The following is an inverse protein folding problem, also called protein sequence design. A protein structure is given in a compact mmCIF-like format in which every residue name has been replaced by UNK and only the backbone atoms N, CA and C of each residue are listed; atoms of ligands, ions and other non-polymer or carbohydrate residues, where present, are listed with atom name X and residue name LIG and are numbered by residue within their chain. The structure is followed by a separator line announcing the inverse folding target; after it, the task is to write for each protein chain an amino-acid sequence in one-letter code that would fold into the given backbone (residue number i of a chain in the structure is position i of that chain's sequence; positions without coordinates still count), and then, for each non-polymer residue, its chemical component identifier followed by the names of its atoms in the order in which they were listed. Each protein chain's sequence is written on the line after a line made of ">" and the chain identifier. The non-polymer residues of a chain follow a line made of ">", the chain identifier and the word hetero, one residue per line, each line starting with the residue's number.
data_IF_720719964631
#
_entry.id   IF_720719964631
#
_cell.length_a   1.000
_cell.length_b   1.000
_cell.length_c   1.000
_cell.angle_alpha   90.00
_cell.angle_beta   90.00
_cell.angle_gamma   90.00
#
_symmetry.space_group_name_H-M   'P 1'
#
loop_
_entity.id
_entity.type
_entity.pdbx_description
1 polymer ?
#
# COMPACT_ATOMS: atom_id res chain seq x y z
N UNK A 1 7.71 3.84 -14.96
CA UNK A 1 8.54 2.71 -14.74
C UNK A 1 8.13 1.24 -14.08
N UNK A 2 8.13 0.38 -14.52
CA UNK A 2 8.00 -1.09 -14.45
C UNK A 2 9.12 -1.63 -13.97
N UNK A 3 8.25 -2.14 -12.36
CA UNK A 3 9.24 -2.64 -11.27
C UNK A 3 8.80 -4.16 -10.94
N UNK A 4 9.94 -5.28 -11.20
CA UNK A 4 9.15 -6.46 -11.09
C UNK A 4 10.37 -7.01 -10.39
N UNK A 5 9.79 -7.85 -9.51
CA UNK A 5 10.75 -9.62 -9.09
C UNK A 5 10.61 -9.69 -10.22
N UNK A 6 12.54 -10.06 -10.63
CA UNK A 6 12.73 -11.30 -11.51
C UNK A 6 13.92 -12.66 -11.27
N UNK A 7 13.48 -13.19 -11.67
CA UNK A 7 14.32 -14.64 -11.33
C UNK A 7 14.63 -15.17 -12.29
N UNK A 8 15.73 -15.08 -13.17
CA UNK A 8 16.23 -15.81 -14.92
C UNK A 8 17.16 -16.53 -14.50
N UNK A 9 17.54 -17.74 -15.43
CA UNK A 9 18.92 -18.59 -15.43
C UNK A 9 19.78 -17.40 -16.62
N UNK A 10 20.76 -17.00 -16.58
CA UNK A 10 22.16 -16.84 -17.24
C UNK A 10 22.68 -18.39 -18.35
N UNK A 11 23.25 -17.36 -19.17
CA UNK A 11 24.47 -18.49 -19.91
C UNK A 11 25.11 -19.36 -19.40
N UNK A 12 25.90 -18.82 -17.91
CA UNK A 12 26.46 -19.56 -17.30
C UNK A 12 26.19 -20.73 -16.12
N UNK A 13 24.14 -20.63 -16.30
CA UNK A 13 23.58 -21.29 -15.39
C UNK A 13 23.13 -21.11 -13.94
N UNK A 14 23.85 -19.74 -13.86
CA UNK A 14 24.11 -18.50 -12.45
C UNK A 14 22.28 -17.77 -12.64
N UNK A 15 21.87 -17.72 -11.77
CA UNK A 15 20.71 -16.61 -11.33
C UNK A 15 20.84 -15.29 -12.04
N UNK A 16 20.15 -14.81 -12.28
CA UNK A 16 20.05 -13.16 -13.11
C UNK A 16 19.11 -12.84 -12.92
N UNK A 17 18.97 -11.61 -12.31
CA UNK A 17 17.50 -10.86 -11.63
C UNK A 17 17.39 -10.38 -10.15
N UNK A 18 16.51 -9.90 -9.89
CA UNK A 18 15.98 -9.54 -8.27
C UNK A 18 15.31 -8.90 -7.91
N UNK A 19 14.76 -8.34 -6.75
CA UNK A 19 13.65 -7.68 -6.20
C UNK A 19 13.46 -6.38 -6.49
N UNK A 20 12.68 -5.84 -7.08
CA UNK A 20 12.41 -4.57 -7.33
C UNK A 20 13.31 -4.08 -8.41
N UNK A 21 13.34 -4.67 -9.37
CA UNK A 21 14.41 -4.45 -10.56
C UNK A 21 13.44 -3.42 -11.28
N UNK A 22 14.46 -2.23 -11.71
CA UNK A 22 13.28 -1.18 -12.94
C UNK A 22 13.55 -1.97 -13.75
N UNK A 23 12.84 -2.73 -14.44
CA UNK A 23 12.62 -4.03 -15.19
C UNK A 23 12.55 -3.23 -17.20
N UNK A 24 11.67 -2.13 -17.15
CA UNK A 24 11.10 -1.52 -18.05
C UNK A 24 11.27 0.40 -17.95
N UNK A 25 11.40 0.74 -19.11
CA UNK A 25 10.48 2.17 -18.81
C UNK A 25 9.30 2.44 -19.28
N UNK A 26 8.28 2.60 -19.05
CA UNK A 26 6.99 3.15 -19.58
C UNK A 26 6.66 4.18 -20.11
N UNK A 27 5.96 4.44 -21.33
CA UNK A 27 5.60 5.96 -21.96
C UNK A 27 4.52 5.74 -22.06
N UNK A 28 3.43 6.42 -21.22
CA UNK A 28 1.69 6.60 -21.75
C UNK A 28 1.58 8.09 -22.76
N UNK A 29 0.51 7.75 -23.75
CA UNK A 29 0.23 8.85 -24.98
C UNK A 29 -0.47 9.18 -24.22
N UNK A 30 -0.94 9.45 -22.51
CA UNK A 30 -2.06 10.91 -22.11
C UNK A 30 -2.20 9.97 -20.50
N UNK A 31 -3.14 10.86 -20.04
CA UNK A 31 -3.67 10.95 -18.77
C UNK A 31 -4.63 9.75 -17.85
N UNK A 32 -3.93 8.59 -18.06
CA UNK A 32 -4.26 7.50 -17.27
C UNK A 32 -5.47 7.49 -16.38
N UNK A 33 -6.71 8.16 -15.92
CA UNK A 33 -7.83 7.91 -15.15
C UNK A 33 -8.35 6.48 -15.04
N UNK A 34 -8.11 5.57 -16.22
CA UNK A 34 -8.50 4.04 -15.90
C UNK A 34 -8.38 3.27 -16.18
N UNK A 35 -6.73 3.85 -16.49
CA UNK A 35 -5.77 2.61 -17.74
C UNK A 35 -5.57 3.43 -18.66
N UNK A 36 -4.44 2.72 -19.73
CA UNK A 36 -4.17 3.26 -21.04
C UNK A 36 -3.27 2.33 -21.81
N UNK A 37 -2.54 2.34 -22.94
CA UNK A 37 -1.78 1.97 -22.80
C UNK A 37 -0.43 2.76 -22.97
N UNK A 38 0.90 1.80 -23.17
CA UNK A 38 2.38 2.90 -22.90
C UNK A 38 2.67 1.84 -23.88
N UNK A 39 4.03 2.54 -24.32
CA UNK A 39 5.16 1.81 -25.58
C UNK A 39 6.55 1.72 -24.39
N UNK A 40 6.89 0.26 -23.90
CA UNK A 40 7.83 -0.13 -23.27
C UNK A 40 8.65 -0.47 -23.61
N UNK A 41 10.43 0.47 -23.10
CA UNK A 41 11.77 0.20 -23.46
C UNK A 41 12.32 -0.68 -22.29
N UNK A 42 13.07 -1.45 -22.60
CA UNK A 42 14.04 -2.48 -21.82
C UNK A 42 15.00 -1.42 -21.07
N UNK A 43 15.26 -1.79 -19.56
CA UNK A 43 16.13 -1.18 -19.20
C UNK A 43 17.50 -1.53 -19.24
N UNK A 44 18.80 -1.25 -19.06
CA UNK A 44 19.93 -2.16 -18.94
C UNK A 44 19.76 -3.31 -17.64
N UNK A 45 19.26 -2.96 -16.74
CA UNK A 45 19.33 -4.01 -15.74
C UNK A 45 18.08 -5.29 -16.30
N UNK A 46 17.20 -4.58 -17.11
CA UNK A 46 15.87 -5.24 -17.95
C UNK A 46 16.66 -6.48 -18.56
N UNK A 47 17.17 -6.18 -19.92
CA UNK A 47 18.20 -6.57 -20.39
C UNK A 47 19.11 -7.83 -20.15
N UNK A 48 19.90 -7.23 -19.08
CA UNK A 48 20.72 -8.63 -18.12
C UNK A 48 19.90 -9.66 -17.32
N UNK A 49 18.99 -9.46 -17.31
CA UNK A 49 17.52 -10.56 -16.53
C UNK A 49 17.26 -11.55 -17.67
N UNK A 50 17.39 -10.82 -19.31
CA UNK A 50 17.23 -11.68 -20.17
C UNK A 50 18.22 -12.39 -20.39
N UNK A 51 19.48 -12.37 -19.81
CA UNK A 51 21.01 -13.08 -20.06
C UNK A 51 22.26 -12.47 -21.30
N UNK A 52 21.22 -10.92 -21.61
CA UNK A 52 22.10 -9.78 -22.03
C UNK A 52 21.41 -10.39 -23.46
N UNK A 53 20.63 -11.23 -23.99
CA UNK A 53 19.97 -11.03 -25.59
C UNK A 53 19.25 -9.70 -25.96
N UNK A 54 18.51 -9.41 -24.97
CA UNK A 54 18.52 -7.42 -25.94
C UNK A 54 19.20 -6.70 -25.00
N UNK A 55 19.29 -5.69 -25.82
CA UNK A 55 20.41 -4.18 -25.51
C UNK A 55 19.20 -3.91 -24.68
N UNK A 56 19.91 -2.49 -23.69
CA UNK A 56 19.11 -1.46 -23.06
C UNK A 56 18.62 -0.69 -24.87
N UNK A 57 17.37 -0.03 -24.03
CA UNK A 57 16.00 1.09 -24.98
C UNK A 57 15.74 0.18 -26.00
N UNK A 58 15.65 -1.01 -26.18
CA UNK A 58 15.20 -2.34 -27.46
C UNK A 58 13.10 -1.91 -26.72
N UNK A 59 13.08 -1.70 -27.79
CA UNK A 59 11.68 -1.48 -27.88
C UNK A 59 10.40 -3.29 -27.87
N UNK A 60 10.00 -3.16 -26.77
CA UNK A 60 9.21 -3.99 -26.15
C UNK A 60 7.73 -4.07 -26.46
N UNK A 61 6.88 -5.05 -26.01
CA UNK A 61 5.55 -4.99 -26.84
C UNK A 61 4.76 -4.48 -25.78
N UNK A 62 3.72 -3.65 -26.59
CA UNK A 62 3.25 -2.28 -26.06
C UNK A 62 2.43 -2.52 -24.33
N UNK A 63 2.12 -2.06 -23.54
CA UNK A 63 1.35 -2.50 -22.34
C UNK A 63 0.31 -2.12 -22.28
N UNK A 64 -0.72 -2.90 -21.97
CA UNK A 64 -1.78 -1.91 -21.75
C UNK A 64 -2.48 -2.40 -20.02
N UNK A 65 -2.88 -1.48 -19.32
CA UNK A 65 -3.15 -1.50 -18.07
C UNK A 65 -4.86 -1.18 -18.34
N UNK A 66 -5.57 -1.64 -17.53
CA UNK A 66 -6.93 -1.54 -17.01
C UNK A 66 -7.18 -1.19 -15.52
N UNK A 67 -7.74 0.00 -15.18
CA UNK A 67 -8.13 -0.24 -13.52
C UNK A 67 -9.38 0.35 -13.39
N UNK A 68 -10.28 0.07 -12.45
CA UNK A 68 -11.02 0.42 -12.00
C UNK A 68 -11.00 1.64 -10.85
N UNK A 69 -12.24 2.66 -10.24
CA UNK A 69 -11.84 3.25 -9.13
C UNK A 69 -10.93 4.40 -9.13
N UNK A 70 -9.92 4.37 -9.56
CA UNK A 70 -9.27 5.58 -9.60
C UNK A 70 -10.09 6.90 -9.24
N UNK A 71 -9.27 7.47 -8.66
CA UNK A 71 -10.08 8.92 -8.35
C UNK A 71 -8.55 10.15 -8.76
N UNK A 72 -9.10 11.07 -9.45
CA UNK A 72 -8.50 12.32 -9.42
C UNK A 72 -7.84 12.48 -8.68
N UNK A 73 -6.10 13.03 -8.88
CA UNK A 73 -5.21 13.65 -8.09
C UNK A 73 -5.74 14.83 -7.34
N UNK A 74 -6.02 14.49 -5.76
CA UNK A 74 -6.03 15.61 -5.15
C UNK A 74 -5.27 16.34 -4.47
N UNK A 75 -4.89 17.14 -4.84
CA UNK A 75 -3.83 18.44 -4.12
C UNK A 75 -4.28 18.24 -2.58
N UNK A 76 -3.27 18.08 -1.47
CA UNK A 76 -3.67 18.47 0.22
C UNK A 76 -3.03 19.72 0.06
N UNK A 77 -4.06 21.02 0.35
CA UNK A 77 -3.92 22.49 0.96
C UNK A 77 -3.22 22.44 1.63
N UNK A 78 -1.80 22.77 1.78
CA UNK A 78 -0.84 22.50 3.44
C UNK A 78 -1.15 24.51 3.58
N UNK A 79 -1.80 24.88 4.64
CA UNK A 79 -2.41 26.04 5.27
C UNK A 79 -0.73 26.39 5.94
N UNK A 80 0.19 27.10 5.91
CA UNK A 80 0.59 27.47 7.09
C UNK A 80 0.63 29.06 7.48
N UNK A 81 0.58 29.48 8.79
CA UNK A 81 0.28 30.76 9.58
C UNK A 81 1.98 31.45 8.85
N UNK A 82 1.51 32.97 9.36
CA UNK A 82 2.68 33.75 9.54
C UNK A 82 4.26 33.22 9.75
N UNK A 83 3.87 32.35 11.05
CA UNK A 83 5.09 31.95 12.06
C UNK A 83 5.39 30.35 11.02
N UNK A 84 5.27 29.90 9.64
CA UNK A 84 5.71 29.00 9.40
C UNK A 84 5.04 27.26 10.00
N UNK A 85 4.18 27.70 10.80
CA UNK A 85 3.41 26.54 11.47
C UNK A 85 2.09 25.51 10.46
N UNK A 86 2.13 24.80 10.41
CA UNK A 86 0.32 24.10 9.73
C UNK A 86 -0.73 24.20 10.53
N UNK A 87 -1.56 25.22 10.09
CA UNK A 87 -2.66 25.14 10.30
C UNK A 87 -4.25 24.57 9.72
N UNK A 88 -4.54 23.54 10.94
CA UNK A 88 -5.91 23.20 10.27
C UNK A 88 -6.82 24.19 9.41
N UNK A 89 -7.08 23.62 7.94
CA UNK A 89 -8.04 24.96 7.27
C UNK A 89 -9.58 25.00 8.12
N UNK A 90 -9.50 26.18 8.57
CA UNK A 90 -10.86 26.77 9.21
C UNK A 90 -11.42 27.65 8.00
N UNK A 91 -11.59 27.36 6.67
CA UNK A 91 -12.69 27.92 6.02
C UNK A 91 -14.13 27.50 6.49
N UNK A 92 -14.90 28.89 6.78
CA UNK A 92 -16.70 28.49 6.87
C UNK A 92 -17.15 29.13 5.71
N UNK A 93 -17.85 27.77 4.65
CA UNK A 93 -18.54 28.43 3.53
C UNK A 93 -18.42 26.91 2.69
N UNK A 94 -19.93 26.02 2.50
CA UNK A 94 -19.88 25.36 1.39
C UNK A 94 -20.20 23.84 2.10
N UNK A 95 -21.10 23.60 2.67
CA UNK A 95 -21.33 22.23 2.51
C UNK A 95 -21.89 21.46 1.52
N UNK A 96 -20.95 20.42 0.81
CA UNK A 96 -21.34 19.65 0.07
C UNK A 96 -20.15 17.85 0.08
N UNK A 97 -20.71 17.69 0.99
CA UNK A 97 -20.78 15.63 1.10
C UNK A 97 -19.37 14.94 0.91
N UNK A 98 -18.63 15.40 2.10
CA UNK A 98 -17.41 14.41 2.37
C UNK A 98 -17.64 13.40 2.97
N UNK A 99 -17.75 12.12 2.23
CA UNK A 99 -18.26 10.91 2.56
C UNK A 99 -17.53 10.28 3.66
N UNK A 100 -17.51 10.07 4.57
CA UNK A 100 -16.45 9.03 6.07
C UNK A 100 -15.67 8.51 5.41
N UNK A 101 -14.08 8.22 6.53
CA UNK A 101 -12.99 7.64 6.29
C UNK A 101 -13.51 6.46 6.93
N UNK A 102 -13.71 5.43 5.42
CA UNK A 102 -13.84 3.78 5.46
C UNK A 102 -11.65 3.82 5.98
N UNK A 103 -12.13 3.65 7.75
CA UNK A 103 -10.47 3.06 8.00
C UNK A 103 -10.74 1.97 8.34
N UNK A 104 -11.34 0.66 7.65
CA UNK A 104 -11.37 -0.77 7.60
C UNK A 104 -11.89 -1.44 8.38
N UNK A 105 -12.85 -1.04 9.22
CA UNK A 105 -13.23 -1.20 10.36
C UNK A 105 -15.20 -1.72 9.83
N UNK A 106 -15.35 -2.58 10.30
CA UNK A 106 -16.91 -3.23 9.82
C UNK A 106 -17.86 -2.69 11.14
N UNK A 107 -18.62 -1.62 10.70
CA UNK A 107 -19.60 -1.11 11.75
C UNK A 107 -21.03 -1.83 11.25
N UNK A 108 -21.54 -2.65 12.72
CA UNK A 108 -22.79 -2.91 12.22
C UNK A 108 -23.58 -1.48 12.13
N UNK A 109 -24.68 -1.70 11.26
CA UNK A 109 -26.21 -1.19 11.24
C UNK A 109 -26.76 -1.21 12.88
N UNK A 110 -27.27 -0.12 13.30
CA UNK A 110 -28.15 -0.03 14.65
C UNK A 110 -28.23 1.02 15.30
N UNK A 111 -29.59 1.48 15.20
CA UNK A 111 -30.23 2.16 15.45
C UNK A 111 -30.02 3.65 16.52
N UNK A 112 -30.24 4.90 16.20
CA UNK A 112 -31.00 5.84 17.55
C UNK A 112 -30.05 6.18 18.85
N UNK A 113 -30.04 7.52 19.21
CA UNK A 113 -30.27 8.23 20.44
C UNK A 113 -28.97 9.09 20.79
N UNK A 114 -29.35 10.38 20.78
CA UNK A 114 -28.84 11.34 21.78
C UNK A 114 -27.87 11.42 23.04
N UNK A 115 -26.94 11.04 23.54
CA UNK A 115 -27.69 11.67 25.05
C UNK A 115 -25.98 11.73 25.59
N UNK A 116 -25.46 12.55 26.66
CA UNK A 116 -24.10 12.88 26.87
C UNK A 116 -23.90 12.36 28.42
N UNK A 117 -22.58 11.69 28.91
CA UNK A 117 -22.63 11.93 29.89
C UNK A 117 -21.59 10.40 29.96
N UNK A 118 -20.33 10.87 30.79
CA UNK A 118 -19.47 9.60 31.35
C UNK A 118 -20.08 9.18 32.64
N UNK A 119 -19.45 7.71 32.68
CA UNK A 119 -19.91 6.51 33.66
C UNK A 119 -18.82 5.74 33.59
N UNK A 120 -17.58 5.95 34.79
CA UNK A 120 -16.41 4.97 35.03
C UNK A 120 -17.30 3.83 35.94
N UNK A 121 -17.74 2.72 35.05
CA UNK A 121 -17.94 1.65 35.52
C UNK A 121 -17.31 0.14 35.67
N UNK A 122 -16.68 0.09 36.52
CA UNK A 122 -15.97 -1.18 37.51
C UNK A 122 -16.68 -2.62 36.83
N UNK A 123 -16.01 -3.67 36.89
CA UNK A 123 -15.68 -5.25 36.70
C UNK A 123 -15.64 -5.61 35.52
N UNK A 124 -14.63 -6.88 35.70
CA UNK A 124 -14.09 -7.67 36.85
C UNK A 124 -13.61 -8.44 36.05
N UNK A 125 -12.47 -9.53 36.86
CA UNK A 125 -11.96 -10.73 36.71
C UNK A 125 -11.82 -11.09 35.38
N UNK A 126 -10.99 -11.27 34.89
CA UNK A 126 -10.63 -12.07 33.71
C UNK A 126 -8.74 -12.37 33.15
N UNK A 127 -8.09 -12.18 33.82
CA UNK A 127 -6.40 -12.64 34.06
C UNK A 127 -5.85 -13.48 34.73
N UNK A 128 -6.30 -14.54 35.31
CA UNK A 128 -5.83 -15.39 35.87
C UNK A 128 -5.75 -16.72 35.17
N UNK A 129 -6.59 -17.36 34.01
CA UNK A 129 -6.60 -18.34 33.11
C UNK A 129 -5.46 -18.12 31.90
N UNK A 130 -5.42 -17.00 31.57
CA UNK A 130 -4.13 -16.76 30.34
C UNK A 130 -2.90 -16.46 30.79
N UNK A 131 -2.45 -16.64 32.26
CA UNK A 131 -0.87 -16.84 32.35
C UNK A 131 -0.98 -18.36 33.14
N UNK A 132 -2.04 -18.49 33.73
CA UNK A 132 -1.81 -20.42 34.25
C UNK A 132 -1.49 -21.08 32.59
N UNK A 133 -1.29 -20.99 31.73
CA UNK A 133 -1.58 -21.79 29.98
C UNK A 133 -0.40 -21.49 29.59
N UNK A 134 0.32 -19.94 29.74
CA UNK A 134 1.82 -19.81 29.44
C UNK A 134 2.90 -20.56 30.41
N UNK A 135 2.05 -20.42 31.27
CA UNK A 135 3.46 -21.35 32.12
C UNK A 135 3.62 -22.61 32.40
N UNK A 136 2.71 -23.55 31.89
CA UNK A 136 2.30 -25.14 30.97
C UNK A 136 2.94 -25.02 29.69
N UNK A 137 2.50 -24.33 29.04
CA UNK A 137 3.62 -24.80 27.75
C UNK A 137 5.28 -24.09 28.03
N UNK A 138 5.48 -23.02 28.81
CA UNK A 138 6.72 -23.18 28.90
C UNK A 138 7.54 -24.42 29.37
N UNK A 139 6.89 -24.75 30.08
CA UNK A 139 7.57 -26.45 31.25
C UNK A 139 6.98 -27.69 30.19
N UNK A 140 6.36 -28.00 29.14
CA UNK A 140 6.65 -29.03 28.20
C UNK A 140 8.16 -28.79 27.54
N UNK A 141 8.05 -27.23 26.67
CA UNK A 141 9.35 -26.81 25.85
C UNK A 141 10.28 -27.06 26.66
N UNK A 142 10.86 -27.41 28.10
CA UNK A 142 12.15 -27.29 28.53
C UNK A 142 12.34 -29.25 28.65
N UNK A 143 11.25 -29.84 28.98
CA UNK A 143 11.42 -31.10 29.33
C UNK A 143 11.53 -31.98 27.18
N UNK A 144 11.65 -31.43 26.95
CA UNK A 144 11.41 -32.23 25.23
C UNK A 144 13.31 -31.80 24.53
N UNK A 145 14.38 -31.06 25.39
CA UNK A 145 16.01 -31.06 25.23
C UNK A 145 16.30 -31.78 26.10
#
# INVERSE_FOLDING_TARGET
>A
MLLANVSSLGLDGNRVGGQGLAFANLQFSGSAASGGTASVALTSAGANAFAGFYTAGEAMDSLTLSFTGARSASTKQVCQNADGETVPGGGSGGAAGGASVNTGGYTPSGAGGSGHAADFGLAGAGSAVLALLMVALRRRQLARR
#
